data_IF_143119085607
#
_entry.id   IF_143119085607
#
_cell.length_a   1.000
_cell.length_b   1.000
_cell.length_c   1.000
_cell.angle_alpha   90.00
_cell.angle_beta   90.00
_cell.angle_gamma   90.00
#
_symmetry.space_group_name_H-M   'P 1'
#
loop_
_entity.id
_entity.type
_entity.pdbx_description
1 polymer ?
#
# COMPACT_ATOMS: atom_id res chain seq x y z
N UNK A 1 -9.71 21.68 12.31
CA UNK A 1 -8.65 22.43 10.94
C UNK A 1 -8.89 21.10 10.01
N UNK A 2 -9.17 21.71 9.03
CA UNK A 2 -8.98 20.71 7.78
C UNK A 2 -7.47 20.13 7.66
N UNK A 3 -7.73 18.63 7.66
CA UNK A 3 -5.95 17.77 7.00
C UNK A 3 -6.11 17.77 5.77
N UNK A 4 -5.24 17.92 4.91
CA UNK A 4 -4.93 17.64 3.86
C UNK A 4 -4.41 16.21 3.52
N UNK A 5 -5.44 15.59 2.73
CA UNK A 5 -4.96 14.25 2.17
C UNK A 5 -3.95 14.46 1.17
N UNK A 6 -2.75 13.39 1.80
CA UNK A 6 -1.69 13.36 1.35
C UNK A 6 -1.70 11.74 0.51
N UNK A 7 -1.48 11.32 -0.81
CA UNK A 7 -1.17 10.38 -1.33
C UNK A 7 0.29 9.47 -1.69
N UNK A 8 0.38 8.73 -1.09
CA UNK A 8 1.63 8.01 -1.40
C UNK A 8 1.33 6.87 -2.24
N UNK A 9 2.38 6.85 -3.42
CA UNK A 9 2.14 6.24 -4.76
C UNK A 9 3.09 5.01 -4.57
N UNK A 10 3.18 3.82 -4.59
CA UNK A 10 4.83 2.72 -4.42
C UNK A 10 4.41 2.15 -5.75
N UNK A 11 5.13 1.97 -6.27
CA UNK A 11 5.54 1.00 -7.02
C UNK A 11 6.44 -0.14 -7.05
N UNK A 12 5.69 -1.40 -7.43
CA UNK A 12 6.44 -2.62 -7.15
C UNK A 12 6.32 -2.93 -8.47
N UNK A 13 7.56 -3.99 -8.71
CA UNK A 13 7.87 -4.39 -9.83
C UNK A 13 8.83 -6.59 -8.79
N UNK A 14 8.13 -7.48 -9.23
CA UNK A 14 8.55 -8.52 -8.37
C UNK A 14 9.30 -8.50 -7.62
N UNK A 15 8.53 -7.67 -6.22
CA UNK A 15 9.17 -7.76 -5.37
C UNK A 15 8.46 -7.46 -4.13
N UNK A 16 6.99 -8.01 -3.86
CA UNK A 16 5.73 -7.68 -3.10
C UNK A 16 6.07 -7.90 -1.88
N UNK A 17 7.24 -8.41 -1.24
CA UNK A 17 7.11 -8.79 -0.12
C UNK A 17 7.62 -7.60 0.99
N UNK A 18 8.91 -6.82 0.16
CA UNK A 18 9.09 -5.35 0.16
C UNK A 18 8.30 -4.51 0.54
N UNK A 19 7.35 -4.36 -0.45
CA UNK A 19 5.84 -3.88 -0.59
C UNK A 19 4.91 -3.51 0.31
N UNK A 20 4.94 -5.10 0.78
CA UNK A 20 4.16 -5.53 1.89
C UNK A 20 4.77 -4.47 3.45
N UNK A 21 5.88 -4.68 3.73
CA UNK A 21 6.59 -4.30 4.63
C UNK A 21 6.59 -2.79 4.67
N UNK A 22 6.84 -2.08 3.11
CA UNK A 22 6.69 -0.87 3.33
C UNK A 22 5.34 -0.58 3.41
N UNK A 23 4.24 -0.89 3.15
CA UNK A 23 2.81 -0.60 3.08
C UNK A 23 2.42 -0.97 4.65
N UNK A 24 3.10 -2.13 5.64
CA UNK A 24 2.91 -2.01 6.84
C UNK A 24 3.42 -0.80 7.46
N UNK A 25 4.77 -0.17 7.50
CA UNK A 25 5.05 0.91 7.66
C UNK A 25 4.32 2.38 7.55
N UNK A 26 3.61 2.43 6.74
CA UNK A 26 2.87 3.69 6.60
C UNK A 26 1.80 3.58 7.08
N UNK A 27 0.95 2.12 7.92
CA UNK A 27 -0.29 2.14 8.83
C UNK A 27 0.88 2.70 10.26
N UNK A 28 1.90 3.18 10.00
CA UNK A 28 2.64 3.30 12.05
C UNK A 28 2.43 4.83 11.48
N UNK A 29 2.30 5.90 10.06
CA UNK A 29 1.96 7.19 10.40
C UNK A 29 1.42 8.05 11.32
N UNK A 30 1.81 8.67 12.07
CA UNK A 30 1.53 9.59 12.56
C UNK A 30 0.02 10.66 12.34
N UNK A 31 0.57 10.79 10.98
CA UNK A 31 -0.18 11.92 9.91
C UNK A 31 -1.79 10.61 9.65
N UNK A 32 -3.37 11.45 10.12
CA UNK A 32 -4.30 10.44 9.85
C UNK A 32 -4.91 10.87 8.22
N UNK A 33 -4.45 11.78 7.80
CA UNK A 33 -4.96 11.94 6.42
C UNK A 33 -4.38 11.45 5.44
N UNK A 34 -3.95 10.20 5.35
CA UNK A 34 -3.38 9.53 3.44
C UNK A 34 -4.53 8.58 3.10
N UNK A 35 -3.79 8.13 1.82
CA UNK A 35 -4.25 7.16 1.34
C UNK A 35 -2.95 6.41 0.24
N UNK A 36 -2.82 4.92 0.31
CA UNK A 36 -1.59 4.85 -0.37
C UNK A 36 -1.94 4.08 -1.20
N UNK A 37 -1.72 4.43 -2.69
CA UNK A 37 -1.86 3.64 -4.02
C UNK A 37 -0.77 2.97 -4.12
N UNK A 38 -1.11 1.14 -4.34
CA UNK A 38 0.27 0.57 -4.77
C UNK A 38 0.00 0.06 -5.88
N UNK A 39 0.93 0.39 -7.19
CA UNK A 39 0.96 -0.12 -8.46
C UNK A 39 1.97 -1.22 -8.85
N UNK A 40 1.47 -2.01 -9.13
CA UNK A 40 1.85 -3.26 -10.40
C UNK A 40 2.53 -2.87 -11.41
N UNK A 41 4.03 -2.58 -11.66
CA UNK A 41 4.36 -2.17 -12.70
C UNK A 41 4.71 -3.23 -14.05
N UNK A 42 3.83 -4.37 -14.23
CA UNK A 42 4.27 -5.40 -14.94
C UNK A 42 4.64 -6.32 -14.81
N UNK A 43 4.82 -6.89 -12.58
CA UNK A 43 5.43 -7.82 -12.40
C UNK A 43 5.40 -9.33 -13.22
N UNK A 44 6.03 -9.99 -13.79
CA UNK A 44 6.59 -11.27 -14.14
C UNK A 44 6.25 -12.39 -12.76
N UNK A 45 5.82 -12.11 -11.36
CA UNK A 45 5.80 -12.57 -10.68
C UNK A 45 4.23 -12.67 -10.47
N UNK A 46 3.84 -13.48 -8.83
CA UNK A 46 2.22 -13.50 -8.74
C UNK A 46 2.55 -12.27 -7.50
N UNK A 47 2.99 -11.07 -7.92
CA UNK A 47 2.95 -9.79 -6.95
C UNK A 47 1.38 -8.98 -6.71
N UNK A 48 1.01 -9.05 -8.42
CA UNK A 48 -0.26 -8.21 -8.31
C UNK A 48 -1.37 -9.01 -7.62
N UNK A 49 -1.25 -10.19 -8.04
CA UNK A 49 -2.48 -11.31 -7.14
C UNK A 49 -2.33 -11.47 -5.40
N UNK A 50 -0.88 -11.21 -5.26
CA UNK A 50 -0.76 -11.13 -3.96
C UNK A 50 -1.27 -9.84 -2.87
N UNK A 51 -0.43 -8.99 -3.35
CA UNK A 51 -0.63 -7.12 -3.24
C UNK A 51 -2.15 -7.55 -3.39
N UNK A 52 -2.76 -7.64 -4.25
CA UNK A 52 -4.42 -7.62 -4.33
C UNK A 52 -5.11 -8.01 -3.37
N UNK A 53 -4.66 -8.74 -2.71
CA UNK A 53 -5.75 -9.25 -1.61
C UNK A 53 -5.44 -8.31 -0.43
N UNK A 54 -4.25 -7.52 -0.41
CA UNK A 54 -4.36 -7.03 0.35
C UNK A 54 -5.12 -5.93 0.77
N UNK A 55 -5.37 -5.29 -0.36
CA UNK A 55 -6.26 -4.33 -0.67
C UNK A 55 -7.34 -3.73 -0.41
N UNK A 56 -8.43 -4.46 0.48
CA UNK A 56 -9.75 -4.72 0.68
C UNK A 56 -10.40 -4.28 2.22
N UNK A 57 -9.46 -3.68 2.66
CA UNK A 57 -9.62 -3.20 4.55
C UNK A 57 -10.22 -1.63 3.95
N UNK A 58 -10.99 -1.31 4.77
CA UNK A 58 -11.49 0.23 4.61
C UNK A 58 -10.45 0.94 5.79
N UNK A 59 -9.61 1.97 5.16
CA UNK A 59 -8.64 2.16 5.44
C UNK A 59 -6.69 2.02 4.98
N UNK A 60 -7.25 1.21 3.95
CA UNK A 60 -5.67 1.34 3.39
C UNK A 60 -4.47 0.41 3.53
N UNK A 61 -4.90 0.24 5.11
CA UNK A 61 -3.95 -0.61 5.36
C UNK A 61 -4.77 -2.45 5.52
N UNK A 62 -3.72 -3.26 5.56
CA UNK A 62 -4.20 -5.01 5.54
C UNK A 62 -4.35 -5.34 6.96
N UNK A 63 -5.57 -5.51 7.23
CA UNK A 63 -6.10 -5.99 8.73
C UNK A 63 -5.22 -7.61 8.89
N UNK A 64 -4.40 -7.67 9.07
CA UNK A 64 -3.19 -8.49 9.69
C UNK A 64 -3.94 -8.02 11.81
#
# INVERSE_FOLDING_TARGET
MEMVTVALVVVNYNGWQYTLECAESVGHLDYPNWWLVLVDNGSTDDSGGTLGKCGNAEGGVPSW
#
